data_IF_398728035668
#
_entry.id   IF_398728035668
#
_cell.length_a   1.000
_cell.length_b   1.000
_cell.length_c   1.000
_cell.angle_alpha   90.00
_cell.angle_beta   90.00
_cell.angle_gamma   90.00
#
_symmetry.space_group_name_H-M   'P 1'
#
loop_
_entity.id
_entity.type
_entity.pdbx_description
1 polymer ?
#
# COMPACT_ATOMS: atom_id res chain seq x y z
N UNK A 1 -4.17 -10.59 1.88
CA UNK A 1 -2.50 -10.46 2.04
C UNK A 1 -1.93 -11.87 2.14
N UNK A 2 -1.41 -12.01 1.25
CA UNK A 2 -0.24 -13.15 0.72
C UNK A 2 1.01 -13.27 1.52
N UNK A 3 1.24 -14.33 2.37
CA UNK A 3 2.14 -13.85 3.37
C UNK A 3 3.31 -15.63 2.85
N UNK A 4 5.03 -15.31 2.53
CA UNK A 4 5.56 -16.46 2.31
C UNK A 4 4.83 -17.91 2.34
N UNK A 5 6.05 -18.72 1.22
CA UNK A 5 5.53 -19.98 1.04
C UNK A 5 6.39 -20.96 1.90
N UNK A 6 5.56 -22.04 2.49
CA UNK A 6 5.79 -22.57 2.89
C UNK A 6 6.16 -23.98 1.72
N UNK A 7 6.93 -25.08 1.96
CA UNK A 7 7.01 -26.26 1.15
C UNK A 7 6.43 -27.23 2.07
N UNK A 8 5.13 -27.39 1.70
CA UNK A 8 4.22 -28.57 1.76
C UNK A 8 4.64 -29.97 1.09
N UNK A 9 6.04 -30.59 1.78
CA UNK A 9 5.85 -32.13 0.88
C UNK A 9 6.28 -31.87 -0.47
N UNK A 10 7.03 -30.83 -0.91
CA UNK A 10 8.16 -30.76 -1.62
C UNK A 10 7.00 -29.76 -3.16
N UNK A 11 6.10 -29.23 -2.77
CA UNK A 11 5.12 -28.70 -3.68
C UNK A 11 4.73 -27.17 -3.24
N UNK A 12 5.07 -27.07 -3.97
CA UNK A 12 4.27 -24.93 -4.25
C UNK A 12 3.14 -25.01 -3.29
N UNK A 13 3.10 -23.90 -2.43
CA UNK A 13 1.65 -23.09 -1.55
C UNK A 13 2.28 -22.25 -1.58
N UNK A 14 0.63 -20.91 -1.31
CA UNK A 14 0.71 -20.20 -1.50
C UNK A 14 -0.44 -19.63 0.31
N UNK A 15 0.03 -18.93 1.06
CA UNK A 15 -0.68 -18.72 1.85
C UNK A 15 -1.69 -17.47 1.55
N UNK A 16 -3.32 -17.83 1.83
CA UNK A 16 -4.44 -16.94 1.57
C UNK A 16 -5.75 -16.54 2.28
N UNK A 17 -6.48 -15.66 2.34
CA UNK A 17 -7.87 -15.64 2.85
C UNK A 17 -8.71 -16.67 2.35
N UNK A 18 -9.17 -17.82 3.12
CA UNK A 18 -10.47 -18.99 2.78
C UNK A 18 -11.52 -17.97 3.24
N UNK A 19 -12.19 -17.44 2.38
CA UNK A 19 -13.73 -16.98 2.84
C UNK A 19 -14.39 -17.71 3.34
N UNK A 20 -14.56 -19.36 2.62
CA UNK A 20 -15.36 -20.14 3.06
C UNK A 20 -15.33 -20.93 4.65
N UNK A 21 -13.70 -20.63 5.19
CA UNK A 21 -13.35 -20.91 6.17
C UNK A 21 -13.02 -19.95 7.30
N UNK A 22 -13.15 -18.61 7.30
CA UNK A 22 -13.40 -17.09 7.60
C UNK A 22 -11.71 -17.14 7.77
N UNK A 23 -10.78 -17.65 7.77
CA UNK A 23 -9.16 -17.56 8.57
C UNK A 23 -8.38 -18.29 7.28
N UNK A 24 -6.71 -17.86 7.30
CA UNK A 24 -5.79 -17.86 6.37
C UNK A 24 -5.92 -19.02 6.90
N UNK A 25 -5.20 -19.44 5.44
CA UNK A 25 -4.55 -21.38 4.90
C UNK A 25 -3.76 -21.05 3.82
N UNK A 26 -2.93 -22.39 3.78
CA UNK A 26 -2.34 -22.81 3.06
C UNK A 26 -3.27 -23.52 1.71
N UNK A 27 -2.77 -22.80 0.85
CA UNK A 27 -3.59 -23.78 -0.93
C UNK A 27 -2.14 -24.45 -1.60
N UNK A 28 -2.19 -25.70 -2.03
CA UNK A 28 -1.52 -26.46 -3.05
C UNK A 28 -1.49 -26.16 -4.47
N UNK A 29 -0.57 -25.36 -4.95
CA UNK A 29 -0.80 -24.71 -6.20
C UNK A 29 -1.34 -25.67 -7.14
N UNK A 30 -0.76 -27.19 -6.94
CA UNK A 30 -1.08 -28.38 -7.60
C UNK A 30 -2.68 -28.35 -7.78
N UNK A 31 -3.01 -28.03 -6.51
CA UNK A 31 -4.64 -28.87 -6.24
C UNK A 31 -5.51 -27.54 -6.49
N UNK A 32 -5.30 -26.07 -7.58
CA UNK A 32 -6.01 -25.14 -7.78
C UNK A 32 -6.45 -25.50 -9.16
N UNK A 33 -7.89 -25.67 -9.22
CA UNK A 33 -8.66 -26.05 -9.77
C UNK A 33 -8.95 -24.62 -11.30
N UNK A 34 -9.05 -23.58 -10.56
CA UNK A 34 -9.41 -22.46 -11.02
C UNK A 34 -8.96 -21.42 -10.38
N UNK A 35 -8.42 -20.24 -11.40
CA UNK A 35 -8.33 -19.04 -10.43
C UNK A 35 -8.73 -17.59 -11.63
N UNK A 36 -9.34 -16.90 -10.47
CA UNK A 36 -9.86 -15.54 -11.50
C UNK A 36 -9.84 -14.52 -11.07
N UNK A 37 -9.88 -13.76 -11.26
CA UNK A 37 -9.61 -12.15 -10.98
C UNK A 37 -10.92 -11.75 -10.28
N UNK A 38 -10.70 -10.97 -9.04
CA UNK A 38 -11.91 -10.32 -8.67
C UNK A 38 -12.79 -9.62 -9.81
N UNK A 39 -12.45 -8.68 -10.59
CA UNK A 39 -12.91 -7.64 -10.68
C UNK A 39 -13.57 -7.72 -11.98
N UNK A 40 -13.39 -8.59 -13.11
CA UNK A 40 -13.92 -9.27 -13.96
C UNK A 40 -13.98 -10.83 -14.28
N UNK A 41 -13.34 -11.32 -13.29
CA UNK A 41 -13.49 -12.98 -13.53
C UNK A 41 -13.12 -13.52 -15.00
N UNK A 42 -12.02 -13.37 -14.92
CA UNK A 42 -11.04 -13.28 -16.10
C UNK A 42 -9.95 -15.03 -15.83
N UNK A 43 -10.03 -15.83 -16.43
CA UNK A 43 -9.43 -16.80 -15.69
C UNK A 43 -8.36 -16.79 -15.82
N UNK A 44 -7.33 -16.79 -14.77
CA UNK A 44 -5.99 -16.91 -14.44
C UNK A 44 -5.05 -18.26 -14.57
N UNK A 45 -3.99 -18.38 -15.34
CA UNK A 45 -3.10 -19.43 -14.79
C UNK A 45 -2.63 -19.37 -13.58
N UNK A 46 -3.14 -20.25 -12.73
CA UNK A 46 -2.39 -20.37 -11.41
C UNK A 46 -0.69 -20.46 -11.02
N UNK A 47 -0.12 -21.14 -12.11
CA UNK A 47 1.31 -21.64 -12.03
C UNK A 47 2.04 -20.18 -12.61
N UNK A 48 1.78 -20.22 -13.41
CA UNK A 48 1.93 -18.66 -14.46
C UNK A 48 1.91 -17.46 -13.38
N UNK A 49 1.04 -17.51 -12.76
CA UNK A 49 0.43 -16.26 -11.96
C UNK A 49 1.58 -16.18 -10.39
N UNK A 50 1.31 -17.61 -10.05
CA UNK A 50 2.47 -17.44 -8.88
C UNK A 50 3.81 -17.19 -9.42
N UNK A 51 4.40 -18.13 -10.00
CA UNK A 51 5.70 -18.10 -10.95
C UNK A 51 6.14 -16.50 -11.11
N UNK A 52 5.14 -15.50 -11.47
CA UNK A 52 4.79 -14.14 -11.51
C UNK A 52 5.32 -13.45 -10.30
N UNK A 53 4.46 -13.56 -9.62
CA UNK A 53 4.54 -13.34 -7.86
C UNK A 53 5.95 -13.75 -7.25
N UNK A 54 6.45 -14.95 -7.35
CA UNK A 54 7.51 -15.32 -7.13
C UNK A 54 8.87 -14.80 -7.50
N UNK A 55 9.06 -14.11 -9.07
CA UNK A 55 10.09 -13.39 -9.90
C UNK A 55 9.62 -12.21 -9.64
N UNK A 56 8.37 -11.50 -9.44
CA UNK A 56 8.30 -10.12 -9.34
C UNK A 56 7.75 -9.55 -7.85
N UNK A 57 6.98 -10.76 -7.34
CA UNK A 57 6.74 -10.36 -5.84
C UNK A 57 5.40 -9.71 -5.91
N UNK A 58 4.60 -10.02 -4.85
CA UNK A 58 2.83 -9.35 -4.59
C UNK A 58 3.44 -8.09 -5.95
N UNK A 59 2.03 -7.61 -6.34
CA UNK A 59 1.97 -6.12 -7.25
C UNK A 59 2.06 -5.18 -5.96
N UNK A 60 3.29 -4.33 -5.60
CA UNK A 60 3.90 -4.23 -4.47
C UNK A 60 5.13 -3.80 -5.18
N UNK A 61 5.23 -3.26 -6.13
CA UNK A 61 6.26 -1.81 -6.39
C UNK A 61 6.71 -1.45 -4.95
N UNK A 62 7.89 -1.90 -4.75
CA UNK A 62 8.60 -1.76 -3.76
C UNK A 62 7.88 -1.32 -1.85
N UNK A 63 7.93 -2.48 -1.06
CA UNK A 63 7.08 -2.60 -0.04
C UNK A 63 7.14 -1.46 0.84
N UNK A 64 7.50 -0.15 0.96
CA UNK A 64 7.33 1.14 1.40
C UNK A 64 6.55 1.60 0.23
N UNK A 65 6.47 1.50 -0.83
CA UNK A 65 5.51 2.37 -1.59
C UNK A 65 4.38 1.65 -1.89
N UNK A 66 4.04 1.09 -1.36
CA UNK A 66 2.38 0.33 -1.46
C UNK A 66 1.93 0.68 0.49
N UNK A 67 2.54 0.92 1.12
CA UNK A 67 2.73 1.30 2.59
C UNK A 67 2.51 3.08 2.79
N UNK A 68 2.81 3.57 1.97
CA UNK A 68 3.18 4.86 1.55
C UNK A 68 1.62 5.14 0.99
N UNK A 69 1.07 4.11 -0.41
CA UNK A 69 -0.33 4.34 -0.68
C UNK A 69 -1.01 4.58 0.08
N UNK A 70 -1.24 3.39 0.81
CA UNK A 70 -1.97 3.25 2.27
C UNK A 70 -2.55 4.21 2.82
N UNK A 71 -0.77 4.80 3.02
CA UNK A 71 -1.15 5.84 4.40
C UNK A 71 -1.83 7.44 3.86
N UNK A 72 -1.20 7.62 2.49
CA UNK A 72 -1.63 8.34 1.62
C UNK A 72 -3.65 8.42 1.44
N UNK A 73 -4.17 7.50 1.00
CA UNK A 73 -5.56 7.24 0.55
C UNK A 73 -6.20 7.30 1.84
N UNK A 74 -5.77 6.68 3.03
CA UNK A 74 -6.14 7.14 4.15
C UNK A 74 -6.37 8.26 4.57
N UNK A 75 -5.41 9.33 4.35
CA UNK A 75 -5.57 10.81 4.20
C UNK A 75 -6.24 11.49 3.49
N UNK A 76 -6.46 10.86 2.54
CA UNK A 76 -7.29 11.71 1.33
C UNK A 76 -8.86 11.12 1.05
N UNK A 77 -9.62 10.40 2.19
CA UNK A 77 -10.98 9.82 2.19
C UNK A 77 -11.31 9.85 3.98
N UNK A 78 -10.55 11.09 5.00
CA UNK A 78 -10.85 11.17 6.20
C UNK A 78 -11.76 11.74 6.34
N UNK A 79 -12.42 12.93 5.30
CA UNK A 79 -13.69 13.54 5.02
C UNK A 79 -14.74 13.31 5.10
N UNK A 80 -14.30 11.44 4.60
CA UNK A 80 -15.61 11.01 3.78
C UNK A 80 -15.73 11.45 2.00
N UNK A 81 -15.52 12.11 1.30
CA UNK A 81 -15.37 12.21 -0.04
C UNK A 81 -14.13 12.23 -0.70
N UNK A 82 -14.32 11.73 -1.99
CA UNK A 82 -13.28 11.73 -2.84
C UNK A 82 -12.96 12.61 -3.92
N UNK A 83 -11.82 13.80 -3.43
CA UNK A 83 -11.72 14.75 -4.94
C UNK A 83 -10.41 14.73 -5.21
N UNK A 84 -10.76 14.86 -6.85
CA UNK A 84 -10.14 14.62 -8.19
C UNK A 84 -8.85 15.08 -7.51
N UNK A 85 -8.19 16.36 -6.63
CA UNK A 85 -7.19 16.78 -6.43
C UNK A 85 -6.11 16.43 -5.66
N UNK A 86 -7.21 15.75 -4.51
CA UNK A 86 -6.66 14.68 -3.54
C UNK A 86 -5.80 13.33 -4.61
N UNK A 87 -6.40 13.22 -5.52
CA UNK A 87 -6.06 11.84 -6.05
C UNK A 87 -4.31 12.66 -7.25
N UNK A 88 -4.01 13.86 -7.46
CA UNK A 88 -3.28 14.43 -8.22
C UNK A 88 -2.19 14.29 -7.44
N UNK A 89 -2.26 15.16 -6.33
CA UNK A 89 -1.46 14.67 -5.13
C UNK A 89 -0.76 13.63 -5.09
N UNK A 90 -1.92 12.53 -4.80
CA UNK A 90 -1.51 11.06 -4.31
C UNK A 90 -0.67 10.57 -5.60
N UNK A 91 -0.84 11.01 -6.59
CA UNK A 91 0.03 10.72 -7.88
C UNK A 91 1.39 11.39 -7.80
N UNK A 92 1.44 12.64 -7.48
CA UNK A 92 2.92 13.55 -7.25
C UNK A 92 3.46 12.81 -6.20
N UNK A 93 2.98 12.53 -4.77
CA UNK A 93 3.55 11.46 -4.03
C UNK A 93 4.08 10.47 -4.28
N UNK A 94 3.60 9.33 -5.19
CA UNK A 94 4.33 8.27 -5.70
C UNK A 94 4.81 8.44 -6.39
N UNK A 95 5.21 9.42 -7.78
CA UNK A 95 6.39 9.76 -8.77
C UNK A 95 7.32 10.03 -7.27
N UNK A 96 7.25 10.98 -6.92
CA UNK A 96 8.40 11.73 -5.28
C UNK A 96 8.91 10.72 -4.93
N UNK A 97 8.11 9.84 -4.16
CA UNK A 97 8.55 8.43 -3.92
C UNK A 97 9.60 7.10 -4.77
N UNK A 98 8.84 6.99 -5.82
CA UNK A 98 10.06 6.57 -7.21
C UNK A 98 11.20 7.01 -7.13
N UNK A 99 11.11 8.15 -7.46
CA UNK A 99 12.45 8.91 -7.63
C UNK A 99 13.52 9.06 -6.42
N UNK A 100 12.77 9.13 -5.59
CA UNK A 100 13.67 9.08 -4.16
C UNK A 100 14.07 7.66 -3.80
N UNK A 101 13.31 6.49 -3.98
CA UNK A 101 13.68 5.48 -3.19
C UNK A 101 14.25 4.41 -4.66
N UNK A 102 14.23 4.74 -5.85
CA UNK A 102 14.69 3.66 -7.24
C UNK A 102 13.32 2.94 -7.54
N UNK A 103 12.23 3.78 -7.94
CA UNK A 103 11.03 3.19 -8.52
C UNK A 103 10.87 3.52 -10.38
N UNK A 104 10.46 2.98 -11.11
CA UNK A 104 10.14 3.47 -11.98
C UNK A 104 8.64 3.72 -12.75
N UNK A 105 8.16 4.14 -13.73
CA UNK A 105 6.75 4.82 -14.33
C UNK A 105 6.50 3.22 -14.17
N UNK A 106 6.33 1.95 -14.47
CA UNK A 106 5.86 0.89 -14.16
C UNK A 106 5.36 0.76 -12.71
N UNK A 107 5.87 0.95 -11.74
CA UNK A 107 5.81 0.90 -10.68
C UNK A 107 4.71 1.77 -10.21
N UNK A 108 4.76 3.11 -10.59
CA UNK A 108 4.26 4.21 -10.06
C UNK A 108 2.52 4.13 -10.74
N UNK A 109 2.57 3.64 -12.09
CA UNK A 109 1.25 3.19 -12.14
C UNK A 109 0.24 2.49 -11.64
N UNK A 110 1.44 1.00 -11.49
CA UNK A 110 0.60 -0.10 -10.95
C UNK A 110 0.16 0.42 -9.52
N UNK A 111 1.09 1.55 -8.65
CA UNK A 111 0.61 2.17 -7.22
C UNK A 111 -0.76 2.96 -6.86
N UNK A 112 -0.80 3.72 -8.58
CA UNK A 112 -2.06 4.63 -8.46
C UNK A 112 -3.53 3.57 -9.16
N UNK A 113 -2.81 2.65 -9.78
CA UNK A 113 -3.88 1.81 -10.04
C UNK A 113 -4.39 0.48 -8.41
N UNK A 114 -3.31 0.35 -8.01
CA UNK A 114 -4.20 -0.10 -6.69
C UNK A 114 -4.76 0.67 -5.53
N UNK A 115 -4.12 2.13 -5.60
CA UNK A 115 -4.36 3.02 -4.65
C UNK A 115 -6.28 3.07 -4.84
N UNK A 116 -6.61 2.91 -6.07
CA UNK A 116 -7.95 3.31 -6.60
C UNK A 116 -9.02 2.43 -6.12
N UNK A 117 -8.38 1.30 -5.21
CA UNK A 117 -9.23 -0.10 -4.78
C UNK A 117 -8.68 -0.50 -3.55
N UNK A 118 -8.03 0.72 -3.08
CA UNK A 118 -8.23 0.63 -1.58
C UNK A 118 -8.68 1.41 -0.43
N UNK A 119 -9.45 0.51 0.37
CA UNK A 119 -10.28 1.21 1.72
C UNK A 119 -9.29 1.15 2.89
N UNK A 120 -8.33 1.91 2.87
CA UNK A 120 -7.66 2.11 4.41
C UNK A 120 -8.35 2.02 5.55
N UNK A 121 -8.10 1.83 6.49
CA UNK A 121 -8.71 2.48 8.23
C UNK A 121 -7.31 2.83 8.57
N UNK A 122 -8.19 3.24 9.88
CA UNK A 122 -7.30 4.00 10.90
C UNK A 122 -5.98 2.93 11.41
N UNK A 123 -6.17 1.54 11.62
CA UNK A 123 -5.41 0.32 11.91
C UNK A 123 -4.20 0.33 10.37
N UNK A 124 -4.84 0.35 9.84
CA UNK A 124 -3.59 0.43 8.17
C UNK A 124 -3.11 1.60 8.15
N UNK A 125 -3.14 2.51 8.56
CA UNK A 125 -2.64 3.95 9.03
C UNK A 125 -1.26 3.66 9.67
N UNK A 126 -2.15 3.60 11.34
CA UNK A 126 -0.90 2.93 11.89
C UNK A 126 -0.32 2.35 11.82
N UNK A 127 -0.43 1.37 11.13
CA UNK A 127 0.52 0.09 10.91
C UNK A 127 1.70 0.41 9.94
N UNK A 128 0.93 1.27 8.64
CA UNK A 128 2.21 2.28 8.02
C UNK A 128 2.65 3.05 8.51
N UNK A 129 2.78 3.82 9.92
CA UNK A 129 3.70 4.38 10.50
C UNK A 129 4.87 3.07 10.74
N UNK A 130 4.34 2.38 11.55
CA UNK A 130 5.18 1.32 12.33
C UNK A 130 6.13 0.69 11.21
N UNK A 131 5.49 0.31 9.94
CA UNK A 131 6.62 0.17 9.07
C UNK A 131 7.57 1.21 8.58
N UNK A 132 7.28 2.49 8.44
CA UNK A 132 8.19 3.43 8.53
C UNK A 132 8.98 3.42 9.27
N UNK A 133 8.76 3.50 11.05
CA UNK A 133 9.40 3.28 11.76
C UNK A 133 11.08 2.53 11.93
N UNK A 134 10.45 1.34 11.30
CA UNK A 134 11.65 -0.02 10.77
C UNK A 134 12.20 0.22 9.70
N UNK A 135 11.86 1.66 9.00
CA UNK A 135 12.94 1.25 8.30
C UNK A 135 14.36 2.03 8.64
N UNK A 136 15.72 1.76 7.66
CA UNK A 136 16.92 1.74 8.01
C UNK A 136 16.80 3.41 8.62
N UNK A 137 17.39 3.60 9.82
CA UNK A 137 17.78 5.15 10.80
C UNK A 137 18.37 5.81 9.68
N UNK A 138 19.35 5.55 8.83
CA UNK A 138 19.93 6.56 7.50
C UNK A 138 18.58 6.98 6.75
N UNK A 139 17.75 5.71 6.52
CA UNK A 139 16.35 6.83 5.21
C UNK A 139 15.20 7.34 6.06
N UNK A 140 15.22 7.27 7.42
CA UNK A 140 13.79 7.22 8.32
C UNK A 140 13.25 9.19 8.39
N UNK A 141 14.51 9.82 7.93
CA UNK A 141 14.32 11.02 7.95
C UNK A 141 13.57 11.48 6.46
N UNK A 142 14.40 10.46 5.57
CA UNK A 142 14.16 11.13 4.06
C UNK A 142 12.38 10.74 3.96
N UNK A 143 11.57 9.32 4.49
CA UNK A 143 10.81 8.74 4.78
C UNK A 143 9.96 9.60 5.85
N UNK A 144 10.12 10.12 6.59
CA UNK A 144 9.32 11.42 7.26
C UNK A 144 9.37 12.54 6.64
N UNK A 145 10.41 13.13 6.03
CA UNK A 145 10.22 14.59 5.38
C UNK A 145 9.29 14.13 3.99
N UNK A 146 9.59 13.11 3.63
CA UNK A 146 8.05 12.71 2.24
C UNK A 146 6.80 12.33 2.90
N UNK A 147 6.39 12.31 3.55
CA UNK A 147 5.31 11.72 4.15
C UNK A 147 4.65 13.22 4.49
N UNK A 148 5.72 13.80 5.59
CA UNK A 148 5.06 15.48 5.86
C UNK A 148 4.31 16.07 4.75
N UNK A 149 5.32 16.22 3.78
CA UNK A 149 5.41 17.04 2.21
C UNK A 149 4.34 16.63 1.85
N UNK A 150 3.84 15.50 1.76
CA UNK A 150 2.70 14.29 0.59
C UNK A 150 1.44 14.67 1.59
N UNK A 151 1.85 14.82 3.08
CA UNK A 151 0.34 14.84 3.91
C UNK A 151 0.10 16.53 3.48
N UNK A 152 0.61 17.50 4.09
CA UNK A 152 0.66 18.82 3.90
C UNK A 152 -0.47 18.83 2.04
N UNK A 153 0.29 18.31 1.08
CA UNK A 153 0.18 18.30 -0.35
C UNK A 153 -1.37 17.96 -0.51
N UNK A 154 -1.77 16.66 0.16
CA UNK A 154 -3.30 16.24 -0.17
C UNK A 154 -4.38 16.85 0.87
N UNK A 155 -3.62 17.83 1.89
CA UNK A 155 -4.22 18.73 2.89
C UNK A 155 -4.83 20.12 2.12
N UNK A 156 -4.01 20.65 1.62
CA UNK A 156 -3.85 21.87 0.41
C UNK A 156 -4.18 21.39 -0.55
N UNK A 157 -4.73 20.11 -0.62
CA UNK A 157 -5.35 20.17 -2.51
C UNK A 157 -6.59 20.30 -2.69
N UNK A 158 -7.43 20.92 -2.02
CA UNK A 158 -8.65 21.46 -2.13
C UNK A 158 -8.82 23.01 -1.91
N UNK A 159 -7.79 23.33 -0.95
CA UNK A 159 -7.79 24.85 -0.61
C UNK A 159 -8.93 25.66 0.96
N UNK A 160 -9.47 23.95 1.27
CA UNK A 160 -10.25 24.00 2.49
C UNK A 160 -9.66 23.30 3.26
N UNK A 161 -9.66 23.96 4.72
CA UNK A 161 -9.37 22.97 5.65
C UNK A 161 -10.28 23.47 7.14
N UNK A 162 -10.58 21.75 6.74
CA UNK A 162 -11.62 21.26 8.11
C UNK A 162 -10.93 20.83 9.18
N UNK A 163 -11.78 21.77 10.17
CA UNK A 163 -11.01 21.28 11.83
C UNK A 163 -10.52 20.04 12.01
N UNK A 164 -11.39 18.58 11.25
CA UNK A 164 -10.72 18.02 11.52
C UNK A 164 -9.36 17.18 10.80
N UNK A 165 -9.21 18.11 9.44
CA UNK A 165 -8.08 17.61 9.25
C UNK A 165 -6.75 18.29 9.86
N UNK A 166 -7.22 19.58 10.04
CA UNK A 166 -6.14 19.94 11.10
C UNK A 166 -5.73 19.24 12.49
N UNK A 167 -6.84 18.73 13.05
CA UNK A 167 -6.18 17.66 13.98
C UNK A 167 -5.32 16.56 13.71
N UNK A 168 -5.82 16.13 12.52
CA UNK A 168 -5.43 15.37 11.58
C UNK A 168 -3.50 15.68 11.46
N UNK A 169 -3.60 16.60 10.13
CA UNK A 169 -2.37 16.82 9.96
C UNK A 169 -1.25 17.41 11.15
N UNK A 170 -1.60 17.79 12.34
CA UNK A 170 -1.35 17.98 13.37
C UNK A 170 -0.59 16.87 14.67
N UNK A 171 -1.41 15.63 14.61
CA UNK A 171 -1.06 14.42 14.88
C UNK A 171 0.08 13.96 14.03
N UNK A 172 -0.41 13.82 12.96
CA UNK A 172 0.59 13.40 11.85
C UNK A 172 2.01 13.98 12.05
N UNK A 173 2.01 15.43 11.86
CA UNK A 173 3.01 15.65 12.29
C UNK A 173 3.75 15.90 13.49
N UNK A 174 3.24 15.54 14.55
CA UNK A 174 3.91 14.74 15.95
C UNK A 174 4.23 13.24 15.67
N UNK A 175 3.55 12.77 14.78
CA UNK A 175 4.24 11.19 14.91
C UNK A 175 5.39 11.48 14.15
N UNK A 176 5.36 11.53 12.80
CA UNK A 176 6.69 11.70 12.21
C UNK A 176 7.87 12.61 12.59
N UNK A 177 7.88 13.25 13.33
CA UNK A 177 9.07 13.81 14.59
C UNK A 177 9.32 13.02 15.74
N UNK A 178 8.41 12.09 16.41
CA UNK A 178 8.92 10.99 16.75
C UNK A 178 9.53 9.86 15.75
N UNK A 179 9.14 9.62 14.82
CA UNK A 179 9.85 9.15 14.03
C UNK A 179 11.09 8.50 13.57
N UNK A 180 11.42 10.26 13.24
CA UNK A 180 12.96 10.78 13.02
C UNK A 180 13.80 11.59 13.83
N UNK A 181 13.68 11.18 14.91
CA UNK A 181 14.49 11.07 16.30
C UNK A 181 15.67 9.85 16.21
#
# INVERSE_FOLDING_TARGET
MIREEALCAGHSAIAAFCHEASAYRLFRVDRIVAMATIDDGELIDPFEHIAALRRDGLPFVHKGMGTFAKALVFLARCDGHDHAMEWVAIEDALAHYAMRFGGDDDDIRAAICACRKLAPDSGDFANSLVEFYRTPQHQRRKVGDLILHSCAAIVDADGRHTDEEIAWGTGIGRAVKLLCQ
#
